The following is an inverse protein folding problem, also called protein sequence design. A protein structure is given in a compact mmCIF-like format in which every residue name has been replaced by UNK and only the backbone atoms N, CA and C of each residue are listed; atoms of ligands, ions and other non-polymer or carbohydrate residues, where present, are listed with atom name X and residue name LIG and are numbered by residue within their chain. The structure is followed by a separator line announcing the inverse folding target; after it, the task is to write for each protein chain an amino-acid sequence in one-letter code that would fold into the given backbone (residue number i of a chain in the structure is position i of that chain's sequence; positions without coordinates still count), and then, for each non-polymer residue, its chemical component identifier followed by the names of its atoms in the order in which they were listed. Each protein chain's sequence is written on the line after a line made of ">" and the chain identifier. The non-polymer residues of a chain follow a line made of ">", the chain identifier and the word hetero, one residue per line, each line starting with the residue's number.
data_IF_867803256270
#
_entry.id   IF_867803256270
#
_cell.length_a   1.000
_cell.length_b   1.000
_cell.length_c   1.000
_cell.angle_alpha   90.00
_cell.angle_beta   90.00
_cell.angle_gamma   90.00
#
_symmetry.space_group_name_H-M   'P 1'
#
loop_
_entity.id
_entity.type
_entity.pdbx_description
1 polymer ?
#
# COMPACT_ATOMS: atom_id res chain seq x y z
N UNK A 1 15.88 -0.82 -12.60
CA UNK A 1 14.52 -0.65 -13.46
C UNK A 1 13.80 -1.17 -11.91
N UNK A 2 13.29 -0.98 -11.28
CA UNK A 2 12.40 -1.73 -10.06
C UNK A 2 10.99 -2.45 -11.03
N UNK A 3 10.55 -3.45 -10.66
CA UNK A 3 9.34 -4.20 -11.23
C UNK A 3 8.47 -3.91 -10.24
N UNK A 4 7.87 -2.57 -10.51
CA UNK A 4 6.56 -2.23 -9.97
C UNK A 4 5.63 -3.52 -10.56
N UNK A 5 5.56 -4.75 -9.35
CA UNK A 5 4.67 -5.43 -9.81
C UNK A 5 2.90 -5.02 -9.59
N UNK A 6 2.77 -4.92 -10.99
CA UNK A 6 1.53 -4.41 -11.48
C UNK A 6 0.49 -4.58 -11.13
N UNK A 7 -0.36 -4.34 -9.98
CA UNK A 7 -1.75 -4.57 -10.10
C UNK A 7 -2.69 -4.19 -11.69
N UNK A 8 -2.94 -5.38 -12.50
CA UNK A 8 -3.07 -5.87 -13.59
C UNK A 8 -5.18 -5.55 -13.73
N UNK A 9 -5.89 -4.34 -13.43
CA UNK A 9 -6.97 -4.72 -13.55
C UNK A 9 -7.32 -3.98 -15.14
N UNK A 10 -8.17 -4.62 -15.23
CA UNK A 10 -9.22 -4.29 -16.94
C UNK A 10 -10.35 -4.36 -16.12
N UNK A 11 -11.19 -2.86 -16.80
CA UNK A 11 -12.66 -3.12 -16.11
C UNK A 11 -13.79 -2.38 -17.43
N UNK A 12 -15.02 -2.85 -17.51
CA UNK A 12 -15.53 -3.02 -18.49
C UNK A 12 -17.09 -2.59 -17.86
N UNK A 13 -17.53 -1.98 -18.69
CA UNK A 13 -19.03 -1.80 -18.35
C UNK A 13 -19.82 -1.88 -19.46
N UNK A 14 -21.19 -2.46 -19.60
CA UNK A 14 -21.89 -2.89 -21.10
C UNK A 14 -20.55 -3.40 -21.92
N UNK A 15 -19.72 -4.05 -22.12
CA UNK A 15 -18.88 -4.58 -22.56
C UNK A 15 -17.69 -3.37 -23.20
N UNK A 16 -17.80 -2.33 -22.71
CA UNK A 16 -17.22 -1.08 -22.99
C UNK A 16 -15.73 -1.06 -21.69
N UNK A 17 -14.28 -0.98 -21.95
CA UNK A 17 -13.34 -0.97 -21.69
C UNK A 17 -13.35 0.52 -20.81
N UNK A 18 -13.48 0.91 -19.65
CA UNK A 18 -13.49 1.90 -18.68
C UNK A 18 -12.00 1.98 -18.40
N UNK A 19 -11.05 2.42 -19.33
CA UNK A 19 -9.68 2.26 -19.08
C UNK A 19 -9.13 3.68 -17.38
N UNK A 20 -9.87 3.99 -17.10
CA UNK A 20 -10.21 5.30 -15.90
C UNK A 20 -10.60 4.56 -14.86
N UNK A 21 -11.55 3.68 -15.24
CA UNK A 21 -11.90 2.79 -13.98
C UNK A 21 -13.55 3.33 -13.91
N UNK A 22 -13.59 3.95 -12.59
CA UNK A 22 -15.12 4.44 -11.94
C UNK A 22 -15.25 3.96 -11.07
N UNK A 23 -16.75 3.69 -10.50
CA UNK A 23 -17.30 3.28 -9.29
C UNK A 23 -17.91 2.07 -9.18
N UNK A 24 -17.35 0.82 -10.18
CA UNK A 24 -17.55 -0.27 -10.13
C UNK A 24 -15.97 -1.04 -9.74
N UNK A 25 -15.10 -0.32 -10.25
CA UNK A 25 -13.77 -0.86 -10.20
C UNK A 25 -13.08 -0.49 -8.36
N UNK A 26 -13.74 0.86 -7.82
CA UNK A 26 -14.07 1.08 -6.74
C UNK A 26 -14.46 0.13 -5.89
N UNK A 27 -15.60 -0.06 -5.64
CA UNK A 27 -16.49 -1.14 -4.99
C UNK A 27 -15.46 -2.16 -5.21
N UNK A 28 -15.59 -3.37 -6.15
CA UNK A 28 -14.51 -4.31 -6.60
C UNK A 28 -12.92 -3.80 -5.23
N UNK A 29 -12.40 -3.16 -5.46
CA UNK A 29 -11.27 -3.29 -4.25
C UNK A 29 -11.50 -2.24 -2.92
N UNK A 30 -12.23 -2.02 -2.71
CA UNK A 30 -13.12 -1.78 -1.52
C UNK A 30 -13.29 -3.06 -0.87
N UNK A 31 -14.19 -3.77 -1.25
CA UNK A 31 -14.89 -5.12 -0.98
C UNK A 31 -13.43 -6.11 -1.18
N UNK A 32 -12.80 -6.17 -1.78
CA UNK A 32 -11.37 -7.17 -1.80
C UNK A 32 -10.72 -6.77 -0.59
N UNK A 33 -10.53 -5.80 -0.56
CA UNK A 33 -9.47 -5.88 0.62
C UNK A 33 -10.11 -5.20 1.93
N UNK A 34 -11.36 -5.34 2.23
CA UNK A 34 -12.28 -5.36 3.21
C UNK A 34 -12.54 -6.79 3.59
N UNK A 35 -12.85 -7.88 2.60
CA UNK A 35 -12.80 -9.21 2.89
C UNK A 35 -11.82 -10.15 3.33
N UNK A 36 -10.79 -9.91 2.38
CA UNK A 36 -9.82 -10.12 2.50
C UNK A 36 -9.00 -10.02 4.48
N UNK A 37 -9.00 -8.64 4.69
CA UNK A 37 -8.82 -8.40 5.66
C UNK A 37 -9.12 -8.76 7.05
N UNK A 38 -10.86 -8.67 6.81
CA UNK A 38 -11.23 -10.06 7.87
C UNK A 38 -10.82 -10.84 8.02
N UNK A 39 -10.86 -11.29 6.97
CA UNK A 39 -10.14 -12.96 6.99
C UNK A 39 -8.73 -13.35 7.62
N UNK A 40 -7.96 -12.35 7.90
CA UNK A 40 -6.92 -12.79 8.12
C UNK A 40 -7.07 -12.19 9.48
N UNK A 41 -7.51 -11.37 9.81
CA UNK A 41 -7.93 -10.70 11.21
C UNK A 41 -8.56 -12.27 12.06
N UNK A 42 -9.82 -12.33 11.75
CA UNK A 42 -10.31 -13.78 12.24
C UNK A 42 -9.60 -15.10 12.30
N UNK A 43 -8.40 -15.32 11.23
CA UNK A 43 -7.54 -16.56 11.23
C UNK A 43 -6.51 -16.16 12.15
N UNK A 44 -6.35 -15.11 13.26
CA UNK A 44 -4.85 -14.77 13.59
C UNK A 44 -3.92 -14.30 13.01
N UNK A 45 -3.75 -14.29 11.36
CA UNK A 45 -2.72 -14.89 10.55
C UNK A 45 -1.90 -13.04 10.88
N UNK A 46 -2.41 -11.99 11.32
CA UNK A 46 -1.79 -10.64 11.41
C UNK A 46 -1.48 -10.58 12.70
N UNK A 47 -1.76 -10.93 13.66
CA UNK A 47 -1.28 -11.19 15.21
C UNK A 47 0.09 -11.03 15.11
N UNK A 48 1.14 -11.62 14.42
CA UNK A 48 2.42 -11.14 14.80
C UNK A 48 3.40 -10.20 13.82
N UNK A 49 2.21 -9.42 13.24
CA UNK A 49 2.65 -8.18 12.43
C UNK A 49 2.97 -7.06 13.54
N UNK A 50 4.07 -6.35 12.94
CA UNK A 50 4.45 -5.30 14.39
C UNK A 50 3.85 -3.73 13.58
N UNK A 51 3.45 -4.06 12.05
CA UNK A 51 3.15 -2.62 11.23
C UNK A 51 1.80 -2.85 10.31
N UNK A 52 1.14 -1.76 10.34
CA UNK A 52 0.04 -2.08 9.65
C UNK A 52 0.54 -2.04 7.84
N UNK A 53 -0.77 -2.94 7.66
CA UNK A 53 -0.89 -3.24 6.46
C UNK A 53 -1.93 -2.29 5.39
N UNK A 54 -1.48 -1.94 4.19
CA UNK A 54 -2.04 -1.04 3.21
C UNK A 54 -2.94 -1.76 2.68
N UNK A 55 -4.24 -1.16 1.59
CA UNK A 55 -4.81 -1.16 0.70
C UNK A 55 -4.52 -2.02 -0.28
N UNK A 56 -3.01 -1.17 -0.67
CA UNK A 56 -2.41 -1.67 -1.62
C UNK A 56 -1.67 -2.95 -1.70
N UNK A 57 -1.50 -3.28 -0.38
CA UNK A 57 -0.68 -4.79 -0.33
C UNK A 57 -1.72 -5.70 -0.12
N UNK A 58 -2.57 -5.37 -0.15
CA UNK A 58 -3.91 -6.96 -0.51
C UNK A 58 -3.94 -6.86 -1.90
N UNK A 59 -4.17 -5.58 -2.96
CA UNK A 59 -3.71 -5.74 -4.44
C UNK A 59 -2.45 -6.05 -4.80
N UNK A 60 -1.47 -6.29 -4.34
CA UNK A 60 -0.15 -6.84 -5.11
C UNK A 60 -0.48 -7.78 -5.73
N UNK A 61 0.33 -7.95 -7.09
CA UNK A 61 0.49 -9.21 -7.65
C UNK A 61 -1.05 -9.61 -8.24
N UNK A 62 -2.13 -8.86 -7.94
CA UNK A 62 -3.89 -9.08 -8.32
C UNK A 62 -3.44 -8.87 -9.94
N UNK A 63 -4.26 -10.13 -10.83
CA UNK A 63 -4.67 -9.55 -11.92
C UNK A 63 -6.34 -9.88 -11.92
N UNK A 64 -7.13 -8.90 -12.31
CA UNK A 64 -8.74 -8.97 -11.84
C UNK A 64 -9.31 -8.47 -13.52
N UNK A 65 -10.21 -9.11 -13.95
CA UNK A 65 -11.49 -8.16 -14.76
C UNK A 65 -12.61 -8.38 -13.85
N UNK A 66 -12.82 -6.78 -14.11
CA UNK A 66 -14.09 -6.43 -13.41
C UNK A 66 -15.08 -5.90 -15.06
N UNK A 67 -16.37 -7.00 -14.97
CA UNK A 67 -16.84 -6.98 -15.90
C UNK A 67 -18.70 -6.53 -15.26
N UNK A 68 -18.99 -5.42 -15.70
CA UNK A 68 -20.64 -5.15 -14.99
C UNK A 68 -21.59 -4.81 -15.89
N UNK A 69 -22.54 -5.26 -15.83
CA UNK A 69 -23.99 -4.61 -16.68
C UNK A 69 -25.05 -3.55 -16.11
N UNK A 70 -24.73 -2.34 -16.56
CA UNK A 70 -25.61 -1.50 -15.89
C UNK A 70 -27.00 -1.35 -17.02
N UNK A 71 -28.23 -0.88 -16.33
CA UNK A 71 -28.99 -0.64 -17.49
C UNK A 71 -29.28 0.71 -17.80
N UNK A 72 -28.71 1.55 -17.12
CA UNK A 72 -28.22 3.47 -17.75
C UNK A 72 -26.67 3.82 -17.58
N UNK A 73 -26.06 3.50 -17.69
CA UNK A 73 -24.54 3.82 -17.48
C UNK A 73 -24.62 5.20 -17.90
N UNK A 74 -23.81 5.40 -16.15
CA UNK A 74 -23.75 7.08 -16.75
C UNK A 74 -22.09 7.42 -16.74
N UNK A 75 -21.64 7.73 -17.29
CA UNK A 75 -20.00 7.75 -17.70
C UNK A 75 -19.38 9.41 -17.80
N UNK A 76 -18.62 9.32 -17.43
CA UNK A 76 -17.69 10.79 -17.11
C UNK A 76 -17.19 11.00 -18.47
N UNK A 77 -17.93 12.09 -19.34
CA UNK A 77 -17.24 12.32 -20.74
C UNK A 77 -17.60 11.76 -21.89
N UNK A 78 -17.65 12.10 -22.99
CA UNK A 78 -18.08 11.35 -24.01
C UNK A 78 -16.90 9.98 -24.70
N UNK A 79 -15.81 10.00 -24.13
CA UNK A 79 -15.49 8.78 -24.39
C UNK A 79 -15.48 7.61 -23.78
N UNK A 80 -16.41 7.62 -22.84
CA UNK A 80 -16.89 6.31 -21.85
C UNK A 80 -15.38 5.60 -20.94
N UNK A 81 -14.77 6.34 -20.40
CA UNK A 81 -13.50 6.16 -19.89
C UNK A 81 -13.78 5.83 -18.65
N UNK A 82 -14.70 6.12 -17.85
CA UNK A 82 -14.54 6.01 -16.64
C UNK A 82 -16.43 5.87 -16.47
N UNK A 83 -16.96 5.11 -15.42
CA UNK A 83 -18.50 4.70 -14.61
C UNK A 83 -18.27 6.01 -13.85
N UNK A 84 -19.49 7.11 -13.85
CA UNK A 84 -20.05 7.42 -12.87
C UNK A 84 -21.21 7.36 -11.64
N UNK A 85 -21.72 6.01 -12.35
CA UNK A 85 -22.84 5.67 -11.43
C UNK A 85 -22.84 5.49 -9.82
N UNK A 86 -23.02 6.04 -8.56
CA UNK A 86 -22.79 5.39 -7.31
C UNK A 86 -23.33 4.41 -6.73
N UNK A 87 -24.54 4.41 -7.23
CA UNK A 87 -25.27 3.28 -6.88
C UNK A 87 -24.26 1.29 -7.01
N UNK A 88 -23.37 1.58 -8.28
CA UNK A 88 -22.74 0.33 -8.62
C UNK A 88 -21.61 -0.35 -8.17
N UNK A 89 -20.88 1.15 -7.42
CA UNK A 89 -19.91 0.91 -6.62
C UNK A 89 -20.82 -0.30 -4.84
N UNK A 90 -21.80 0.51 -4.38
CA UNK A 90 -22.47 -0.79 -3.40
C UNK A 90 -22.81 -2.15 -3.89
N UNK A 91 -23.49 -1.92 -4.96
CA UNK A 91 -23.96 -3.66 -5.62
C UNK A 91 -22.75 -4.45 -5.83
N UNK A 92 -21.39 -3.69 -6.21
CA UNK A 92 -20.11 -4.79 -6.73
C UNK A 92 -19.67 -4.80 -5.24
N UNK A 93 -19.46 -3.90 -4.62
CA UNK A 93 -18.86 -4.45 -2.92
C UNK A 93 -19.69 -5.07 -2.14
N UNK A 94 -21.11 -5.29 -2.16
CA UNK A 94 -21.99 -6.37 -1.70
C UNK A 94 -21.64 -7.68 -2.63
N UNK A 95 -21.27 -8.05 -3.74
CA UNK A 95 -21.68 -8.95 -4.16
C UNK A 95 -20.34 -9.81 -4.02
N UNK A 96 -19.31 -8.91 -4.38
CA UNK A 96 -17.50 -9.32 -4.42
C UNK A 96 -17.70 -10.24 -2.48
N UNK A 97 -17.89 -9.11 -1.64
CA UNK A 97 -18.28 -9.57 -0.21
C UNK A 97 -18.77 -10.47 -0.18
N UNK A 98 -19.73 -11.01 -0.68
CA UNK A 98 -20.64 -12.36 -0.51
C UNK A 98 -19.48 -13.56 -0.89
N UNK A 99 -19.46 -13.48 -2.46
CA UNK A 99 -18.87 -14.52 -2.62
C UNK A 99 -17.62 -14.99 -2.35
N UNK A 100 -16.44 -13.93 -2.33
CA UNK A 100 -15.41 -13.95 -1.59
C UNK A 100 -15.08 -14.28 -0.22
N UNK A 101 -15.79 -14.41 0.67
CA UNK A 101 -16.28 -14.55 1.70
C UNK A 101 -16.43 -16.09 1.77
N UNK A 102 -17.33 -16.53 1.05
CA UNK A 102 -18.03 -18.01 0.77
C UNK A 102 -16.47 -18.82 0.12
N UNK A 103 -15.89 -17.98 -0.97
CA UNK A 103 -14.90 -18.44 -1.37
C UNK A 103 -13.73 -18.86 -0.25
N UNK A 104 -13.08 -18.08 0.54
CA UNK A 104 -12.27 -18.38 1.48
C UNK A 104 -12.34 -19.00 2.37
N UNK A 105 -13.61 -19.24 2.98
CA UNK A 105 -14.46 -20.15 4.13
C UNK A 105 -14.31 -21.75 3.24
N UNK A 106 -14.81 -22.03 2.34
CA UNK A 106 -14.49 -22.83 1.83
C UNK A 106 -13.56 -23.72 0.76
N UNK A 107 -12.40 -22.76 0.89
CA UNK A 107 -11.12 -22.83 0.48
C UNK A 107 -10.07 -22.41 1.50
N UNK A 108 -9.18 -23.20 2.33
CA UNK A 108 -8.72 -22.71 4.14
C UNK A 108 -7.47 -22.46 2.89
N UNK A 109 -7.06 -23.29 2.36
CA UNK A 109 -5.74 -23.40 1.98
C UNK A 109 -5.19 -22.39 0.68
N UNK A 110 -6.53 -21.89 0.00
CA UNK A 110 -5.88 -20.97 -0.64
C UNK A 110 -5.77 -19.38 0.08
N UNK A 111 -6.80 -19.50 0.55
CA UNK A 111 -6.86 -18.68 1.56
C UNK A 111 -6.06 -17.80 2.20
N UNK A 112 -5.14 -19.07 2.89
CA UNK A 112 -3.95 -19.23 3.44
C UNK A 112 -3.03 -18.54 2.74
N UNK A 113 -2.77 -19.36 1.95
CA UNK A 113 -2.00 -18.58 0.47
C UNK A 113 -1.87 -17.42 0.17
N UNK A 114 -3.32 -16.48 0.20
CA UNK A 114 -3.58 -15.46 -0.37
C UNK A 114 -3.13 -14.30 0.75
N UNK A 115 -3.28 -14.58 2.09
CA UNK A 115 -3.24 -13.59 3.36
C UNK A 115 -1.40 -13.87 3.36
N UNK A 116 -1.04 -15.07 3.11
CA UNK A 116 0.60 -14.93 3.30
C UNK A 116 1.11 -14.16 2.12
N UNK A 117 0.83 -14.17 0.65
CA UNK A 117 0.81 -12.99 -0.29
C UNK A 117 0.86 -12.03 0.19
N UNK A 118 -0.10 -11.42 0.84
CA UNK A 118 -0.29 -9.86 1.39
C UNK A 118 0.44 -9.50 2.51
N UNK A 119 0.73 -10.46 3.59
CA UNK A 119 1.67 -10.76 4.08
C UNK A 119 3.42 -9.75 3.57
N UNK A 120 4.02 -10.94 2.87
CA UNK A 120 4.80 -10.59 2.18
C UNK A 120 4.97 -9.47 1.41
N UNK A 121 3.90 -9.09 0.70
CA UNK A 121 3.74 -7.55 -0.12
C UNK A 121 4.07 -6.83 1.11
N UNK A 122 3.82 -5.92 2.16
CA UNK A 122 3.32 -5.48 3.71
C UNK A 122 4.73 -6.01 4.02
N UNK A 123 5.30 -6.50 4.21
CA UNK A 123 6.95 -6.83 4.61
C UNK A 123 8.11 -5.97 3.78
N UNK A 124 7.66 -6.79 2.73
CA UNK A 124 8.84 -6.08 1.02
C UNK A 124 8.47 -4.58 1.59
N UNK A 125 7.76 -3.79 1.40
CA UNK A 125 7.24 -2.44 1.57
C UNK A 125 7.24 -1.75 3.04
N UNK A 126 7.59 -2.39 3.71
CA UNK A 126 8.33 -1.67 4.77
C UNK A 126 9.69 -1.70 5.35
N UNK A 127 10.34 -3.14 4.57
CA UNK A 127 11.83 -2.74 4.15
C UNK A 127 12.06 -2.01 3.22
N UNK A 128 11.47 -1.89 2.46
CA UNK A 128 12.16 -1.03 1.43
C UNK A 128 12.08 0.78 2.29
N UNK A 129 10.89 0.92 2.93
CA UNK A 129 10.77 2.05 3.65
C UNK A 129 12.24 2.50 4.65
N UNK A 130 12.00 1.32 5.79
CA UNK A 130 13.07 1.22 6.61
C UNK A 130 14.74 1.16 5.16
N UNK A 131 14.64 1.11 4.66
CA UNK A 131 16.06 1.19 3.88
C UNK A 131 16.38 2.28 3.52
N UNK A 132 15.17 3.08 3.02
CA UNK A 132 15.37 4.27 2.51
C UNK A 132 15.48 5.61 3.72
N UNK A 133 15.08 5.21 4.47
CA UNK A 133 14.82 6.05 5.90
C UNK A 133 16.76 6.20 6.21
N UNK A 134 17.23 4.72 6.17
CA UNK A 134 18.28 4.86 6.46
C UNK A 134 19.41 5.16 5.80
N UNK A 135 18.88 5.07 4.44
CA UNK A 135 19.95 5.99 3.30
C UNK A 135 19.95 7.37 3.88
N UNK A 136 18.73 8.04 3.40
CA UNK A 136 18.67 9.32 3.77
C UNK A 136 19.24 9.95 4.99
N UNK A 137 19.02 9.00 6.16
CA UNK A 137 19.57 9.73 7.47
C UNK A 137 21.56 9.63 7.48
N UNK A 138 21.78 8.39 6.75
CA UNK A 138 23.47 8.38 6.19
C UNK A 138 23.70 9.46 5.33
N UNK A 139 22.90 9.81 4.65
CA UNK A 139 23.43 10.81 3.53
C UNK A 139 23.49 12.28 4.09
N UNK A 140 22.42 12.51 5.16
CA UNK A 140 22.36 13.97 5.90
C UNK A 140 23.44 13.74 6.95
N UNK A 141 23.85 12.68 7.27
CA UNK A 141 25.00 12.64 8.60
C UNK A 141 26.41 12.45 7.84
N UNK A 142 26.59 11.91 6.64
CA UNK A 142 27.75 11.05 6.46
C UNK A 142 28.17 12.09 4.81
N UNK A 143 27.20 12.92 4.24
CA UNK A 143 27.32 13.00 2.75
C UNK A 143 27.82 14.28 2.48
N UNK A 144 27.13 15.29 2.98
CA UNK A 144 27.49 16.99 3.53
C UNK A 144 28.03 17.10 4.69
N UNK A 145 28.94 17.45 4.90
CA UNK A 145 29.29 18.00 6.65
C UNK A 145 28.47 18.82 6.86
N UNK A 146 28.06 18.41 8.06
CA UNK A 146 27.14 19.42 8.95
C UNK A 146 27.77 20.66 8.76
N UNK A 147 26.76 21.72 8.06
CA UNK A 147 26.62 22.99 7.63
C UNK A 147 28.12 23.56 8.79
N UNK A 148 29.35 23.87 7.81
CA UNK A 148 30.25 24.72 8.17
C UNK A 148 30.54 24.84 9.45
N UNK A 149 29.87 24.81 10.74
CA UNK A 149 30.81 25.16 12.00
C UNK A 149 29.96 24.02 12.86
N UNK A 150 29.32 23.00 12.62
CA UNK A 150 28.87 21.86 13.43
C UNK A 150 29.53 21.19 13.36
N UNK A 151 30.66 20.33 14.48
CA UNK A 151 30.95 18.87 14.69
C UNK A 151 29.40 18.03 15.41
N UNK A 152 30.16 16.72 14.86
CA UNK A 152 28.79 15.41 15.49
C UNK A 152 30.26 14.71 16.07
N UNK A 153 29.59 14.32 17.13
CA UNK A 153 29.47 13.60 18.09
C UNK A 153 29.79 12.32 17.61
N UNK A 154 30.84 11.65 18.19
CA UNK A 154 31.74 10.36 17.62
C UNK A 154 30.92 9.05 18.28
N UNK A 155 30.14 9.49 19.47
CA UNK A 155 29.25 8.26 20.06
C UNK A 155 27.82 8.16 19.78
N UNK A 156 27.04 7.13 19.20
CA UNK A 156 26.43 6.39 18.93
C UNK A 156 25.36 6.81 20.12
N UNK A 157 25.82 6.61 21.41
CA UNK A 157 24.65 6.57 22.71
C UNK A 157 24.24 7.67 22.91
N UNK A 158 22.91 7.90 22.77
CA UNK A 158 22.01 9.95 23.32
C UNK A 158 22.32 9.95 24.62
N UNK A 159 22.27 8.87 25.46
CA UNK A 159 22.42 8.80 26.78
C UNK A 159 23.51 9.53 27.45
N UNK A 160 24.71 9.56 26.87
CA UNK A 160 25.82 10.16 27.10
C UNK A 160 26.34 11.61 25.96
N UNK A 161 25.58 11.82 25.18
CA UNK A 161 25.96 12.62 23.87
C UNK A 161 25.64 13.83 24.59
N UNK A 162 26.70 14.84 24.63
CA UNK A 162 26.29 16.51 24.87
C UNK A 162 26.68 17.43 23.95
N UNK A 163 25.90 18.61 23.58
CA UNK A 163 25.76 19.40 23.29
C UNK A 163 26.72 20.71 23.72
N UNK A 164 28.05 20.86 23.11
CA UNK A 164 28.97 21.99 23.17
C UNK A 164 28.85 23.26 22.51
N UNK A 165 28.10 24.74 23.11
CA UNK A 165 28.05 25.76 22.44
C UNK A 165 29.15 26.26 22.88
N UNK A 166 29.65 26.99 21.64
CA UNK A 166 31.36 27.21 21.59
C UNK A 166 31.10 28.88 20.95
N UNK A 167 31.59 29.80 21.07
CA UNK A 167 31.90 31.30 20.78
C UNK A 167 32.93 31.24 19.41
N UNK A 168 32.72 31.31 18.33
CA UNK A 168 33.99 31.32 17.15
C UNK A 168 35.01 29.69 17.16
N UNK A 169 35.29 29.96 16.03
CA UNK A 169 35.80 28.59 15.22
C UNK A 169 36.94 28.51 16.25
N UNK A 170 38.20 29.16 16.86
CA UNK A 170 38.95 29.07 17.89
C UNK A 170 38.63 28.41 18.62
N UNK A 171 37.85 28.26 19.54
CA UNK A 171 37.13 27.52 20.78
C UNK A 171 35.92 26.62 20.53
N UNK A 172 36.21 26.04 19.02
CA UNK A 172 35.39 24.79 18.84
C UNK A 172 36.80 23.59 18.64
N UNK A 173 38.17 23.78 18.67
CA UNK A 173 38.85 22.86 18.45
C UNK A 173 39.45 22.30 17.23
N UNK A 174 40.79 21.97 17.08
CA UNK A 174 40.98 21.13 16.00
C UNK A 174 40.49 20.14 16.26
#
# INVERSE_FOLDING_TARGET
>A
RQRQMCIRDSSYVNNINTIEGGTHLTGFRRALTRTLKKYAEDSGMLAKLKFDINGDDFREGLTAVVSVKVQEPQFEGQTKTKLGNDEVAAAVDQALASALGDYLEENPKDAKAIVQKVILAATARHAARHARELVQRKTVLSGAGLPGKLADCSSRDRSIAEIFFVEGDSAGGT
#
